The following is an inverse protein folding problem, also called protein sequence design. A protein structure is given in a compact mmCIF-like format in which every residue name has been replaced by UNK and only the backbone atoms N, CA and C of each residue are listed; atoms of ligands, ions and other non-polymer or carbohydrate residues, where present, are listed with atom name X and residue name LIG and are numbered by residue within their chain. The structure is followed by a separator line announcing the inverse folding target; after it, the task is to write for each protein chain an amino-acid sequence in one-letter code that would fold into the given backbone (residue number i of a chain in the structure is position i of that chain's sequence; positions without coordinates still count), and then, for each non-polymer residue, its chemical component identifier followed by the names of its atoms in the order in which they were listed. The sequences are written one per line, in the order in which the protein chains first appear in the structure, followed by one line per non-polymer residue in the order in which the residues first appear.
data_IF_799209774830
#
_entry.id   IF_799209774830
#
_cell.length_a   1.000
_cell.length_b   1.000
_cell.length_c   1.000
_cell.angle_alpha   90.00
_cell.angle_beta   90.00
_cell.angle_gamma   90.00
#
_symmetry.space_group_name_H-M   'P 1'
#
loop_
_entity.id
_entity.type
_entity.pdbx_description
1 polymer ?
#
# COMPACT_ATOMS: atom_id res chain seq x y z
N UNK A 1 11.12 40.64 11.59
CA UNK A 1 11.74 39.30 12.39
C UNK A 1 10.51 39.71 13.16
N UNK A 2 9.17 39.03 13.22
CA UNK A 2 8.41 39.15 14.64
C UNK A 2 8.08 37.43 14.02
N UNK A 3 8.60 36.46 15.16
CA UNK A 3 8.00 35.15 15.65
C UNK A 3 7.25 35.30 15.92
N UNK A 4 5.78 35.31 15.47
CA UNK A 4 4.68 35.20 16.43
C UNK A 4 4.31 33.84 17.32
N UNK A 5 5.17 33.82 18.23
CA UNK A 5 4.88 33.04 19.48
C UNK A 5 3.50 33.05 20.32
N UNK A 6 2.70 31.61 19.43
CA UNK A 6 1.68 30.81 19.75
C UNK A 6 1.21 31.55 21.81
N UNK A 7 0.74 32.07 21.84
CA UNK A 7 0.05 33.11 22.93
C UNK A 7 0.06 31.84 23.93
N UNK A 8 0.30 32.15 25.51
CA UNK A 8 0.08 31.37 26.31
C UNK A 8 -1.13 30.49 26.65
N UNK A 9 -2.10 30.86 26.57
CA UNK A 9 -4.02 30.60 26.42
C UNK A 9 -3.91 30.02 24.74
N UNK A 10 -3.20 29.80 23.53
CA UNK A 10 -3.70 29.05 22.86
C UNK A 10 -2.98 27.56 23.07
N UNK A 11 -1.70 27.78 23.64
CA UNK A 11 -1.06 26.31 24.46
C UNK A 11 -2.05 25.80 25.03
N UNK A 12 -2.62 26.61 26.11
CA UNK A 12 -3.38 25.78 27.04
C UNK A 12 -4.83 25.41 26.46
N UNK A 13 -5.50 26.10 25.27
CA UNK A 13 -6.38 25.24 24.89
C UNK A 13 -6.15 24.19 23.84
N UNK A 14 -4.86 24.12 23.48
CA UNK A 14 -4.52 23.02 22.73
C UNK A 14 -4.09 21.55 23.86
N UNK A 15 -3.77 21.80 24.94
CA UNK A 15 -3.54 20.63 25.68
C UNK A 15 -4.32 20.26 26.28
N UNK A 16 -5.50 21.30 26.73
CA UNK A 16 -6.87 21.12 27.56
C UNK A 16 -7.23 20.16 26.21
N UNK A 17 -8.06 21.18 24.84
CA UNK A 17 -8.56 19.99 24.68
C UNK A 17 -7.71 18.55 23.95
N UNK A 18 -6.18 18.25 23.75
CA UNK A 18 -5.64 17.02 23.84
C UNK A 18 -6.65 16.46 25.37
N UNK A 19 -5.93 16.73 26.59
CA UNK A 19 -6.60 15.85 27.49
C UNK A 19 -8.17 15.35 27.60
N UNK A 20 -8.93 16.23 26.63
CA UNK A 20 -10.64 16.27 26.57
C UNK A 20 -10.43 14.85 25.43
N UNK A 21 -9.50 14.76 24.38
CA UNK A 21 -9.41 14.07 22.96
C UNK A 21 -8.87 12.73 23.94
N UNK A 22 -8.42 12.66 24.48
CA UNK A 22 -7.96 11.88 25.36
C UNK A 22 -8.47 11.28 26.20
N UNK A 23 -9.04 11.76 27.18
CA UNK A 23 -10.46 10.97 28.06
C UNK A 23 -11.64 10.78 27.66
N UNK A 24 -12.31 11.37 26.18
CA UNK A 24 -12.83 10.54 24.93
C UNK A 24 -13.02 9.81 24.09
N UNK A 25 -11.28 9.47 24.07
CA UNK A 25 -11.06 8.38 23.32
C UNK A 25 -10.95 7.00 24.51
N UNK A 26 -10.80 7.19 25.55
CA UNK A 26 -10.90 6.44 26.54
C UNK A 26 -12.42 5.78 26.78
N UNK A 27 -13.50 6.75 26.39
CA UNK A 27 -14.69 6.22 26.98
C UNK A 27 -15.61 5.70 25.51
N UNK A 28 -15.06 6.22 24.38
CA UNK A 28 -15.91 5.79 23.52
C UNK A 28 -15.16 4.59 22.97
N UNK A 29 -15.08 3.26 23.10
CA UNK A 29 -14.52 2.45 21.46
C UNK A 29 -13.65 2.61 21.29
N UNK A 30 -12.88 1.13 21.69
CA UNK A 30 -11.68 0.31 20.63
C UNK A 30 -11.03 0.71 19.12
N UNK A 31 -12.11 1.80 18.74
CA UNK A 31 -11.79 1.99 17.26
C UNK A 31 -10.72 3.14 16.90
N UNK A 32 -9.89 2.96 16.01
CA UNK A 32 -9.01 3.46 15.78
C UNK A 32 -8.79 5.14 16.12
N UNK A 33 -8.38 6.19 16.41
CA UNK A 33 -7.78 7.44 16.28
C UNK A 33 -7.22 8.18 15.56
N UNK A 34 -7.28 8.85 14.19
CA UNK A 34 -5.78 9.35 13.71
C UNK A 34 -5.25 10.54 14.16
N UNK A 35 -5.97 10.80 15.23
CA UNK A 35 -5.46 12.42 15.90
C UNK A 35 -4.17 11.63 16.66
N UNK A 36 -3.87 10.32 17.30
CA UNK A 36 -2.79 9.49 17.60
C UNK A 36 -1.16 10.12 16.56
N UNK A 37 -1.49 10.63 15.42
CA UNK A 37 -1.40 10.94 14.34
C UNK A 37 -1.09 12.81 14.13
N UNK A 38 -2.29 12.65 13.48
CA UNK A 38 -2.39 13.97 13.17
C UNK A 38 -2.17 15.28 13.95
N UNK A 39 -2.20 14.99 15.30
CA UNK A 39 -1.57 15.80 16.43
C UNK A 39 0.29 16.07 16.54
N UNK A 40 0.74 15.34 15.53
CA UNK A 40 1.88 15.63 15.93
C UNK A 40 2.28 15.93 14.81
N UNK A 41 3.86 16.91 14.52
CA UNK A 41 4.44 17.75 13.71
C UNK A 41 4.76 16.55 12.50
N UNK A 42 3.86 15.36 12.12
CA UNK A 42 4.10 14.68 10.47
C UNK A 42 3.54 16.06 9.42
N UNK A 43 4.29 15.61 8.35
CA UNK A 43 3.44 16.62 7.56
C UNK A 43 2.87 15.47 6.69
N UNK A 44 3.28 13.67 6.43
CA UNK A 44 2.71 12.80 5.99
C UNK A 44 2.27 11.80 7.07
N UNK A 45 0.85 11.61 7.25
CA UNK A 45 0.76 10.74 8.23
C UNK A 45 0.25 9.55 7.86
N UNK A 46 0.96 8.65 7.98
CA UNK A 46 0.38 7.04 7.41
C UNK A 46 -0.48 5.88 8.80
N UNK A 47 -1.79 5.70 8.48
CA UNK A 47 -2.20 4.57 9.30
C UNK A 47 -2.31 3.26 8.82
N UNK A 48 -1.94 2.31 9.07
CA UNK A 48 -1.89 0.94 8.45
C UNK A 48 -2.27 -0.34 9.99
N UNK A 49 -3.29 -0.62 9.01
CA UNK A 49 -3.88 -2.17 9.90
C UNK A 49 -5.08 -2.61 9.28
N UNK A 50 -6.08 -3.57 10.24
CA UNK A 50 -6.95 -4.13 10.14
C UNK A 50 -7.84 -3.74 9.39
N UNK A 51 -9.18 -4.42 8.53
CA UNK A 51 -9.91 -3.69 8.23
C UNK A 51 -11.19 -3.39 8.91
N UNK A 52 -12.18 -2.34 9.04
CA UNK A 52 -13.25 -1.79 9.82
C UNK A 52 -12.42 -1.23 11.05
N UNK A 53 -11.24 -1.22 11.64
CA UNK A 53 -10.63 -0.80 12.82
C UNK A 53 -11.61 1.21 13.14
N UNK A 54 -11.76 1.89 11.80
CA UNK A 54 -12.16 2.95 12.29
C UNK A 54 -11.17 3.96 11.35
N UNK A 55 -10.38 3.68 10.51
CA UNK A 55 -8.78 4.38 10.14
C UNK A 55 -9.90 5.71 9.35
N UNK A 56 -10.73 5.20 8.05
CA UNK A 56 -11.25 6.35 7.35
C UNK A 56 -12.29 6.89 8.11
N UNK A 57 -13.39 6.65 9.04
CA UNK A 57 -13.99 7.25 9.74
C UNK A 57 -13.53 8.25 10.90
N UNK A 58 -11.97 8.30 11.09
CA UNK A 58 -11.70 9.21 12.07
C UNK A 58 -11.02 9.96 11.19
N UNK A 59 -10.76 9.81 10.06
CA UNK A 59 -9.70 10.92 9.04
C UNK A 59 -10.92 11.53 8.51
N UNK A 60 -11.82 11.17 8.19
CA UNK A 60 -13.00 12.31 8.07
C UNK A 60 -13.54 13.17 9.13
N UNK A 61 -13.68 12.38 10.37
CA UNK A 61 -14.21 13.28 11.37
C UNK A 61 -12.97 14.11 11.70
N UNK A 62 -11.61 14.05 11.27
CA UNK A 62 -10.61 15.51 11.28
C UNK A 62 -10.69 16.22 10.34
N UNK A 63 -11.46 15.89 9.21
CA UNK A 63 -11.44 17.16 8.13
C UNK A 63 -12.57 17.85 8.23
N UNK A 64 -13.60 17.14 8.77
CA UNK A 64 -14.84 17.69 9.05
C UNK A 64 -14.78 19.14 10.47
N UNK A 65 -13.85 18.59 11.29
CA UNK A 65 -13.07 19.26 12.23
C UNK A 65 -12.65 20.20 11.70
N UNK A 66 -11.36 20.39 10.87
CA UNK A 66 -11.08 21.12 10.43
C UNK A 66 -11.61 21.92 9.15
N UNK A 67 -12.31 21.38 8.78
CA UNK A 67 -13.56 22.51 8.24
C UNK A 67 -14.51 23.33 8.92
N UNK A 68 -15.25 22.78 9.40
CA UNK A 68 -15.79 23.54 10.95
C UNK A 68 -15.19 24.84 11.48
N UNK A 69 -13.72 24.45 11.91
CA UNK A 69 -12.63 25.57 13.04
C UNK A 69 -12.26 26.52 11.73
N UNK A 70 -11.19 26.07 10.83
CA UNK A 70 -10.82 27.12 9.77
C UNK A 70 -11.28 27.19 8.63
N UNK A 71 -12.42 26.73 8.08
CA UNK A 71 -13.10 26.61 6.42
C UNK A 71 -11.88 25.67 5.68
N UNK A 72 -10.98 24.88 5.94
CA UNK A 72 -9.74 24.79 5.64
C UNK A 72 -10.78 23.05 4.79
N UNK A 73 -10.79 23.07 3.70
CA UNK A 73 -11.32 21.97 2.45
C UNK A 73 -10.02 20.79 2.68
N UNK A 74 -10.42 19.51 1.76
CA UNK A 74 -9.84 18.73 1.99
C UNK A 74 -9.83 17.68 0.61
N UNK A 75 -9.15 17.04 -0.25
CA UNK A 75 -9.40 16.20 -1.06
C UNK A 75 -9.24 14.68 -1.14
N UNK A 76 -10.10 13.94 -1.13
CA UNK A 76 -10.11 12.44 -1.19
C UNK A 76 -9.83 12.04 -2.28
N UNK A 77 -8.77 11.10 -2.06
CA UNK A 77 -8.13 10.67 -2.96
C UNK A 77 -8.36 8.79 -3.23
N UNK A 78 -8.23 8.79 -4.12
CA UNK A 78 -8.57 6.65 -4.83
C UNK A 78 -7.92 6.44 -5.38
N UNK A 79 -7.36 5.04 -5.83
CA UNK A 79 -6.54 4.88 -6.88
C UNK A 79 -6.89 4.87 -8.50
N UNK A 80 -8.20 4.60 -8.69
CA UNK A 80 -8.93 4.27 -9.38
C UNK A 80 -10.35 5.44 -9.40
N UNK A 81 -10.78 6.09 -10.60
CA UNK A 81 -11.59 6.61 -10.69
C UNK A 81 -12.63 6.22 -10.31
N UNK A 82 -13.59 4.50 -11.00
CA UNK A 82 -13.97 3.86 -11.04
C UNK A 82 -14.84 3.98 -9.68
N UNK A 83 -13.90 4.03 -8.01
CA UNK A 83 -14.01 3.96 -6.54
C UNK A 83 -14.71 5.06 -6.51
N UNK A 84 -14.62 6.29 -7.55
CA UNK A 84 -15.76 7.53 -7.07
C UNK A 84 -16.99 7.79 -7.64
N UNK A 85 -17.82 6.62 -7.34
CA UNK A 85 -18.93 6.84 -7.36
C UNK A 85 -19.85 8.19 -6.29
N UNK A 86 -20.98 8.81 -7.19
CA UNK A 86 -21.97 9.41 -6.52
C UNK A 86 -22.37 8.85 -4.99
N UNK A 87 -22.95 7.15 -5.47
CA UNK A 87 -22.96 6.57 -4.03
C UNK A 87 -22.13 6.84 -3.42
N UNK A 88 -20.95 5.51 -3.61
CA UNK A 88 -20.27 5.81 -2.67
C UNK A 88 -19.32 6.96 -1.79
N UNK A 89 -19.07 7.67 -2.35
CA UNK A 89 -18.77 9.40 -1.92
C UNK A 89 -20.10 9.86 -1.27
N UNK A 90 -21.34 9.26 -1.47
CA UNK A 90 -22.45 9.98 -0.73
C UNK A 90 -22.37 9.26 0.64
N UNK A 91 -22.45 7.97 0.80
CA UNK A 91 -22.51 6.96 2.11
C UNK A 91 -21.16 7.17 2.69
N UNK A 92 -20.18 7.81 2.06
CA UNK A 92 -18.81 7.66 3.16
C UNK A 92 -19.00 8.74 4.72
N UNK A 93 -20.00 9.32 4.14
CA UNK A 93 -20.16 10.32 5.27
C UNK A 93 -21.56 10.26 6.52
N UNK A 94 -21.95 9.13 5.80
CA UNK A 94 -23.54 8.40 6.49
C UNK A 94 -23.77 8.13 7.51
N UNK A 95 -22.14 7.67 8.48
CA UNK A 95 -21.89 7.33 9.68
C UNK A 95 -20.85 8.68 9.94
N UNK A 96 -21.18 9.31 9.54
CA UNK A 96 -20.01 10.48 10.25
C UNK A 96 -20.42 11.61 11.31
N UNK A 97 -19.82 12.13 12.26
CA UNK A 97 -20.24 13.28 12.58
C UNK A 97 -20.42 14.60 12.75
N UNK A 98 -21.12 14.60 11.44
CA UNK A 98 -21.67 15.91 11.28
C UNK A 98 -22.72 16.90 11.93
N UNK A 99 -23.65 16.04 12.70
CA UNK A 99 -24.06 17.09 13.58
C UNK A 99 -23.60 17.32 14.67
N UNK A 100 -22.64 17.27 15.25
CA UNK A 100 -21.50 17.73 16.08
C UNK A 100 -20.58 18.76 15.25
N UNK A 101 -20.47 19.27 14.43
CA UNK A 101 -19.97 19.92 13.86
C UNK A 101 -20.38 21.07 13.13
N UNK A 102 -22.19 20.53 12.61
CA UNK A 102 -22.78 21.58 11.32
C UNK A 102 -23.92 21.95 11.83
N UNK A 103 -24.62 21.40 13.16
CA UNK A 103 -26.29 20.64 13.41
C UNK A 103 -26.93 19.75 12.85
N UNK A 104 -28.25 19.55 13.19
CA UNK A 104 -29.10 18.56 13.52
C UNK A 104 -28.84 17.69 12.37
N UNK A 105 -29.45 19.32 11.31
CA UNK A 105 -29.88 18.96 10.24
C UNK A 105 -29.19 19.13 8.54
N UNK A 106 -27.78 18.84 9.31
CA UNK A 106 -26.74 18.96 8.44
C UNK A 106 -26.26 17.68 7.45
N UNK A 107 -26.71 18.02 6.03
CA UNK A 107 -26.27 16.79 5.36
C UNK A 107 -24.90 17.24 4.34
N UNK A 108 -24.16 16.06 3.64
CA UNK A 108 -22.95 16.43 2.89
C UNK A 108 -23.79 15.17 1.46
N UNK A 109 -23.67 16.18 0.26
CA UNK A 109 -24.15 15.35 -1.12
C UNK A 109 -22.64 15.02 -2.43
N UNK A 110 -23.10 14.91 -2.80
CA UNK A 110 -21.68 14.43 -3.45
C UNK A 110 -21.91 14.45 -4.83
N UNK A 111 -21.37 15.66 -5.29
CA UNK A 111 -22.11 16.35 -7.40
C UNK A 111 -20.24 16.19 -7.69
N UNK A 112 -20.21 16.73 -9.17
CA UNK A 112 -19.32 17.05 -9.61
C UNK A 112 -17.75 16.73 -8.97
N UNK A 113 -17.54 15.35 -8.46
CA UNK A 113 -16.47 15.53 -7.61
C UNK A 113 -16.21 16.64 -6.38
N UNK A 114 -17.33 17.07 -5.93
CA UNK A 114 -17.07 18.18 -4.80
C UNK A 114 -18.23 17.31 -3.57
N UNK A 115 -17.70 17.31 -2.73
CA UNK A 115 -18.46 17.42 -1.54
C UNK A 115 -19.25 18.58 -0.44
N UNK A 116 -20.52 18.17 -1.04
CA UNK A 116 -21.30 19.90 -0.90
C UNK A 116 -22.17 19.69 0.51
N UNK A 117 -21.78 20.52 1.46
CA UNK A 117 -22.02 20.74 3.04
C UNK A 117 -23.68 21.40 2.72
N UNK A 118 -25.03 20.92 2.96
CA UNK A 118 -26.36 21.09 3.75
C UNK A 118 -26.11 21.57 4.69
N UNK A 119 -25.95 23.17 5.44
CA UNK A 119 -26.24 23.11 7.16
C UNK A 119 -27.75 22.77 7.62
N UNK A 120 -29.16 23.20 6.69
CA UNK A 120 -30.20 23.25 7.01
C UNK A 120 -30.49 23.79 5.54
N UNK A 121 -32.13 23.52 5.53
CA UNK A 121 -32.73 24.16 4.24
C UNK A 121 -32.85 25.49 4.09
N UNK A 122 -32.47 25.83 4.52
CA UNK A 122 -32.37 27.94 4.35
C UNK A 122 -30.98 28.33 4.10
N UNK A 123 -29.91 27.51 4.14
CA UNK A 123 -28.39 27.30 4.34
C UNK A 123 -27.90 27.32 3.05
N UNK A 124 -27.54 28.51 2.20
CA UNK A 124 -26.32 28.50 1.23
C UNK A 124 -25.57 26.47 1.01
N UNK A 125 -25.28 26.06 -0.03
CA UNK A 125 -24.78 24.97 0.39
C UNK A 125 -23.27 25.20 -0.06
N UNK A 126 -22.13 24.73 0.67
CA UNK A 126 -20.85 24.98 0.89
C UNK A 126 -19.89 23.87 0.61
N UNK A 127 -18.92 23.86 -0.34
CA UNK A 127 -17.67 22.93 -0.82
C UNK A 127 -17.37 22.96 0.44
N UNK A 128 -17.06 21.55 0.75
CA UNK A 128 -15.83 21.27 2.00
C UNK A 128 -15.10 20.32 1.77
N UNK A 129 -15.05 19.53 0.43
CA UNK A 129 -13.98 18.88 0.26
C UNK A 129 -13.98 18.53 -1.39
N UNK A 130 -12.62 17.30 -2.05
CA UNK A 130 -12.97 17.43 -3.60
C UNK A 130 -12.25 15.64 -3.61
N UNK A 131 -12.78 15.56 -5.27
CA UNK A 131 -12.16 14.08 -4.87
C UNK A 131 -11.29 13.97 -6.03
N UNK A 132 -10.09 13.25 -5.86
CA UNK A 132 -9.18 12.92 -7.12
C UNK A 132 -8.68 11.56 -7.29
N UNK A 133 -8.53 11.08 -8.32
CA UNK A 133 -8.32 9.51 -8.41
C UNK A 133 -7.09 9.75 -9.08
N UNK A 134 -5.66 8.86 -8.96
CA UNK A 134 -4.90 8.86 -9.26
C UNK A 134 -4.43 8.40 -10.79
N UNK A 135 -5.04 6.92 -11.36
CA UNK A 135 -5.25 6.64 -12.83
C UNK A 135 -5.68 7.89 -13.86
N UNK A 136 -6.14 9.11 -13.03
CA UNK A 136 -6.68 10.57 -13.96
C UNK A 136 -5.92 11.58 -13.48
N UNK A 137 -4.82 11.32 -13.16
CA UNK A 137 -3.97 12.76 -12.67
C UNK A 137 -4.02 13.84 -13.97
N UNK A 138 -3.91 13.28 -15.18
CA UNK A 138 -4.16 14.40 -16.34
C UNK A 138 -5.58 15.14 -16.14
N UNK A 139 -6.36 14.48 -15.55
CA UNK A 139 -7.82 15.48 -15.62
C UNK A 139 -7.61 16.50 -14.20
N UNK A 140 -6.93 15.86 -13.18
CA UNK A 140 -6.64 16.77 -12.41
C UNK A 140 -6.05 17.96 -12.19
N UNK A 141 -4.98 18.03 -13.14
CA UNK A 141 -4.17 19.48 -13.29
C UNK A 141 -5.26 20.57 -13.95
N UNK A 142 -6.60 20.30 -14.29
CA UNK A 142 -7.10 21.16 -15.26
C UNK A 142 -7.95 21.60 -13.72
N UNK A 143 -7.94 21.19 -12.47
CA UNK A 143 -9.15 21.68 -11.53
C UNK A 143 -8.22 22.25 -10.46
N UNK A 144 -8.98 23.25 -9.83
CA UNK A 144 -9.04 24.28 -8.64
C UNK A 144 -9.14 23.33 -7.13
N UNK A 145 -8.52 23.19 -6.33
CA UNK A 145 -8.84 23.23 -4.79
C UNK A 145 -8.51 24.19 -3.85
N UNK A 146 -9.20 24.79 -4.22
CA UNK A 146 -9.33 26.24 -3.13
C UNK A 146 -9.35 26.01 -1.75
N UNK A 147 -8.33 26.35 -0.99
CA UNK A 147 -8.67 26.48 0.30
C UNK A 147 -7.86 24.90 0.77
N UNK A 148 -7.37 23.93 -0.02
CA UNK A 148 -7.34 22.35 0.53
C UNK A 148 -5.80 22.93 1.28
N UNK A 149 -6.24 22.09 2.53
CA UNK A 149 -5.16 22.01 3.51
C UNK A 149 -4.73 20.51 4.06
N UNK A 150 -5.88 19.66 3.49
CA UNK A 150 -5.82 18.03 3.95
C UNK A 150 -6.14 17.28 2.78
N UNK A 151 -5.10 16.15 2.49
CA UNK A 151 -5.51 15.21 1.55
C UNK A 151 -5.50 13.88 2.04
N UNK A 152 -7.02 13.19 1.83
CA UNK A 152 -6.78 11.52 2.67
C UNK A 152 -6.19 10.60 0.84
N UNK A 153 -5.59 9.68 1.33
CA UNK A 153 -5.21 8.93 0.46
C UNK A 153 -5.82 7.71 1.28
N UNK A 154 -7.57 6.87 1.04
CA UNK A 154 -7.67 5.97 1.37
C UNK A 154 -7.61 4.73 0.33
N UNK A 155 -6.88 3.29 0.76
CA UNK A 155 -6.89 2.56 0.82
C UNK A 155 -5.41 2.25 -0.77
N UNK A 156 -4.74 3.16 0.20
CA UNK A 156 -2.89 3.64 -0.39
C UNK A 156 -2.26 2.28 -0.92
N UNK A 157 -2.63 0.87 0.07
CA UNK A 157 -2.01 -0.65 -0.57
C UNK A 157 -2.97 -1.20 -1.34
N UNK A 158 -2.49 -1.79 -2.32
CA UNK A 158 -3.06 -2.18 -3.16
C UNK A 158 -3.32 -3.87 -2.62
N UNK A 159 -4.17 -4.65 -2.60
CA UNK A 159 -4.68 -6.13 -2.55
C UNK A 159 -3.38 -7.01 -3.58
N UNK A 160 -2.81 -7.99 -3.43
CA UNK A 160 -1.94 -8.78 -3.82
C UNK A 160 -2.52 -8.64 -5.43
N UNK A 161 -4.16 -9.04 -5.42
CA UNK A 161 -4.79 -9.31 -6.48
C UNK A 161 -5.76 -8.26 -7.39
N UNK A 162 -5.43 -7.33 -6.93
CA UNK A 162 -5.45 -5.89 -7.45
C UNK A 162 -4.22 -5.42 -8.04
N UNK A 163 -4.34 -5.02 -9.42
CA UNK A 163 -3.98 -4.60 -10.96
C UNK A 163 -2.76 -2.65 -10.06
N UNK A 164 -1.95 -2.74 -9.90
CA UNK A 164 -1.21 -1.38 -9.55
C UNK A 164 -1.21 -0.70 -10.52
N UNK A 165 -0.90 0.66 -10.73
CA UNK A 165 -0.74 1.50 -11.95
C UNK A 165 0.96 1.91 -12.20
N UNK A 166 1.08 1.94 -13.20
CA UNK A 166 1.74 2.28 -13.85
C UNK A 166 2.48 3.55 -13.02
N UNK A 167 3.65 3.68 -12.87
CA UNK A 167 4.20 4.77 -12.40
C UNK A 167 3.82 5.75 -11.01
N UNK A 168 2.82 4.51 -10.63
CA UNK A 168 1.92 4.86 -9.23
C UNK A 168 2.41 6.31 -8.14
N UNK A 169 3.65 5.92 -7.92
CA UNK A 169 4.58 7.41 -7.31
C UNK A 169 4.78 8.69 -8.33
N UNK A 170 5.02 7.97 -9.61
CA UNK A 170 4.90 9.52 -9.95
C UNK A 170 3.64 10.16 -10.34
N UNK A 171 2.87 9.82 -10.47
CA UNK A 171 1.06 9.93 -10.29
C UNK A 171 0.42 10.41 -8.55
N UNK A 172 1.44 9.83 -8.28
CA UNK A 172 1.09 10.34 -6.68
C UNK A 172 1.78 11.80 -6.56
N UNK A 173 2.42 11.85 -6.65
CA UNK A 173 3.51 13.16 -6.26
C UNK A 173 3.06 14.37 -7.23
N UNK A 174 2.07 13.98 -8.56
CA UNK A 174 1.76 14.74 -9.64
C UNK A 174 0.38 15.43 -9.04
N UNK A 175 -0.38 14.05 -8.52
CA UNK A 175 -1.56 15.11 -7.64
C UNK A 175 -1.36 15.96 -6.11
N UNK A 176 0.03 14.91 -5.75
CA UNK A 176 0.18 15.87 -3.97
C UNK A 176 0.47 18.05 -5.05
N UNK A 177 0.96 17.82 -6.05
CA UNK A 177 1.45 19.22 -6.22
C UNK A 177 0.56 19.87 -7.24
N UNK A 178 -0.60 19.32 -7.75
CA UNK A 178 -1.96 19.90 -8.24
C UNK A 178 -2.56 20.12 -7.17
N UNK A 179 -2.68 19.15 -6.57
CA UNK A 179 -3.68 20.10 -5.06
C UNK A 179 -3.22 21.10 -4.03
N UNK A 180 -2.21 20.90 -4.18
CA UNK A 180 -1.22 21.80 -2.94
C UNK A 180 -0.15 22.87 -3.94
N UNK A 181 -0.69 23.42 -4.76
CA UNK A 181 -0.12 24.21 -5.91
C UNK A 181 0.69 25.38 -4.58
N UNK A 182 1.14 26.01 -5.04
CA UNK A 182 2.10 27.19 -4.48
C UNK A 182 1.00 28.11 -4.53
N UNK A 183 0.52 28.83 -3.35
CA UNK A 183 0.09 29.99 -2.91
C UNK A 183 1.04 30.98 -2.76
N UNK A 184 0.94 32.24 -2.79
CA UNK A 184 1.88 33.61 -2.56
C UNK A 184 2.45 33.47 -1.13
N UNK A 185 1.44 33.16 0.13
CA UNK A 185 1.46 33.34 0.86
C UNK A 185 2.32 31.54 1.76
N UNK A 186 2.91 32.36 2.84
CA UNK A 186 3.97 31.25 3.07
C UNK A 186 3.17 30.51 4.45
N UNK A 187 2.33 31.59 5.05
CA UNK A 187 1.89 30.45 6.25
C UNK A 187 0.39 29.75 5.01
N UNK A 188 0.28 29.82 4.19
CA UNK A 188 -0.74 28.87 3.73
C UNK A 188 -0.05 27.72 4.07
N UNK A 189 0.88 27.53 3.50
CA UNK A 189 1.72 26.30 3.98
C UNK A 189 2.29 25.00 5.10
N UNK A 190 1.78 26.33 5.94
CA UNK A 190 2.60 25.25 7.22
C UNK A 190 1.13 24.27 7.70
N UNK A 191 -0.01 24.57 7.59
CA UNK A 191 -0.95 24.18 8.02
C UNK A 191 -1.19 22.06 6.65
N UNK A 192 -0.50 22.35 5.76
CA UNK A 192 -0.93 21.62 5.05
C UNK A 192 -0.14 19.90 5.61
N UNK A 193 -1.50 18.95 5.16
CA UNK A 193 -0.84 17.17 5.89
C UNK A 193 -1.32 16.52 4.94
N UNK A 194 -0.38 15.79 4.60
CA UNK A 194 -1.30 14.37 3.91
C UNK A 194 -1.68 13.19 4.61
N UNK A 195 -3.06 12.49 4.40
CA UNK A 195 -2.95 11.29 5.46
C UNK A 195 -3.30 10.07 4.81
N UNK A 196 -2.69 9.07 4.64
CA UNK A 196 -2.75 8.06 3.92
C UNK A 196 -2.94 6.67 4.82
N UNK A 197 -4.55 6.13 4.52
CA UNK A 197 -4.76 5.06 5.14
C UNK A 197 -4.62 3.81 4.17
N UNK A 198 -4.20 2.52 4.71
CA UNK A 198 -3.76 1.24 4.74
C UNK A 198 -4.48 0.10 5.21
N UNK A 199 -4.73 -0.68 4.28
CA UNK A 199 -5.13 -1.84 5.24
C UNK A 199 -3.37 -2.60 5.13
N UNK A 200 -4.00 -3.88 6.37
CA UNK A 200 -2.66 -4.72 6.18
C UNK A 200 -2.70 -5.94 5.51
N UNK A 201 -2.25 -5.64 4.29
CA UNK A 201 -2.41 -6.13 3.10
C UNK A 201 -1.03 -6.99 2.48
N UNK A 202 -0.51 -6.08 2.62
CA UNK A 202 1.64 -5.98 2.19
C UNK A 202 2.51 -5.39 2.83
N UNK A 203 3.22 -5.33 3.29
CA UNK A 203 4.58 -4.83 3.45
C UNK A 203 5.18 -3.98 2.47
N UNK A 204 5.25 -4.70 1.24
CA UNK A 204 6.01 -4.52 -0.09
C UNK A 204 4.74 -3.22 -0.67
N UNK A 205 5.09 -2.27 -0.86
CA UNK A 205 5.01 -0.96 -1.51
C UNK A 205 5.76 -0.16 -1.96
N UNK A 206 5.54 0.72 -2.94
CA UNK A 206 6.29 1.84 -3.34
C UNK A 206 6.41 2.98 -2.95
N UNK A 207 5.49 2.92 -2.09
CA UNK A 207 5.02 4.10 -0.96
C UNK A 207 6.09 4.24 0.12
N UNK A 208 6.28 2.97 0.88
CA UNK A 208 6.83 2.44 1.77
C UNK A 208 8.55 2.63 1.32
N UNK A 209 8.95 2.70 0.18
CA UNK A 209 10.19 2.57 -0.13
C UNK A 209 10.09 4.50 -0.61
N UNK A 210 9.43 4.57 -1.31
CA UNK A 210 9.64 6.08 -1.48
C UNK A 210 9.56 7.07 -0.02
N UNK A 211 8.82 6.68 0.76
CA UNK A 211 9.20 7.44 1.91
C UNK A 211 9.87 6.77 3.09
N UNK A 212 10.62 6.34 2.57
CA UNK A 212 11.90 5.55 3.64
C UNK A 212 11.89 5.10 4.88
N UNK A 213 10.09 4.15 4.55
CA UNK A 213 9.64 3.28 5.75
C UNK A 213 10.42 2.02 5.72
N UNK A 214 11.28 1.68 6.55
CA UNK A 214 11.50 0.09 7.25
C UNK A 214 10.45 -0.76 7.47
N UNK A 215 9.73 -1.12 6.99
CA UNK A 215 8.45 -2.26 7.13
C UNK A 215 8.98 -3.30 8.38
N UNK A 216 10.51 -3.65 8.43
CA UNK A 216 10.66 -4.40 9.36
C UNK A 216 10.93 -3.96 10.74
N UNK A 217 11.01 -2.47 10.68
CA UNK A 217 10.73 -1.86 12.08
C UNK A 217 9.46 -1.98 12.57
N UNK A 218 8.14 -1.98 11.74
CA UNK A 218 7.00 -1.48 12.00
C UNK A 218 6.52 -2.78 13.23
N UNK A 219 5.77 -1.84 14.12
CA UNK A 219 5.35 -2.50 15.25
C UNK A 219 4.19 -2.29 15.54
N UNK A 220 3.49 -3.25 15.79
CA UNK A 220 1.53 -2.62 16.09
C UNK A 220 1.96 -2.12 17.24
N UNK A 221 0.48 -0.66 16.98
CA UNK A 221 0.81 -0.02 18.24
C UNK A 221 1.57 1.16 17.93
N UNK A 222 2.74 1.28 17.34
CA UNK A 222 4.04 2.20 17.29
C UNK A 222 3.78 2.93 16.41
N UNK A 223 4.45 3.98 16.12
CA UNK A 223 4.50 5.16 15.13
C UNK A 223 6.14 5.18 15.15
N UNK A 224 6.38 4.74 13.77
CA UNK A 224 7.72 4.85 12.79
C UNK A 224 7.76 6.57 12.77
N UNK A 225 8.60 6.88 13.28
CA UNK A 225 9.08 8.56 12.55
C UNK A 225 10.46 8.29 11.23
N UNK A 226 9.60 9.18 10.34
CA UNK A 226 10.98 9.22 9.47
C UNK A 226 10.97 10.65 8.36
N UNK A 227 12.41 11.17 8.42
CA UNK A 227 12.76 12.49 8.33
C UNK A 227 13.28 12.39 6.68
N UNK A 228 12.76 12.91 5.61
CA UNK A 228 13.75 12.92 4.14
C UNK A 228 13.83 14.43 3.70
N UNK A 229 14.99 14.41 3.61
CA UNK A 229 15.82 15.52 3.55
C UNK A 229 15.92 15.96 1.95
N UNK A 230 15.40 17.18 1.58
CA UNK A 230 15.21 17.41 0.27
C UNK A 230 16.83 18.02 -0.32
N UNK A 231 17.68 16.66 -0.92
CA UNK A 231 18.75 17.22 -1.51
C UNK A 231 19.07 18.83 -1.97
N UNK A 232 18.33 19.61 -2.76
CA UNK A 232 17.96 20.09 -3.42
C UNK A 232 18.01 21.96 -2.82
N UNK A 233 17.40 21.66 -1.29
CA UNK A 233 17.14 22.62 -0.44
C UNK A 233 16.92 22.64 0.72
N UNK A 234 17.21 21.71 1.10
CA UNK A 234 17.49 20.83 2.40
C UNK A 234 16.01 21.05 3.41
N UNK A 235 15.06 21.08 2.80
CA UNK A 235 14.14 21.34 3.52
C UNK A 235 13.64 19.90 3.86
N UNK A 236 13.04 19.41 5.07
CA UNK A 236 12.60 18.10 5.59
C UNK A 236 11.36 17.72 5.56
N UNK A 237 10.61 16.52 5.03
CA UNK A 237 9.53 15.95 4.91
C UNK A 237 9.62 15.17 5.96
N UNK A 238 8.55 15.17 7.21
CA UNK A 238 8.62 14.04 8.05
C UNK A 238 7.29 13.33 8.02
N UNK A 239 7.46 12.33 8.30
CA UNK A 239 6.83 11.08 7.80
C UNK A 239 6.37 10.37 9.46
N UNK A 240 5.26 9.94 9.31
CA UNK A 240 4.71 9.23 10.10
C UNK A 240 4.15 8.03 10.11
N UNK A 241 4.12 6.89 10.83
CA UNK A 241 3.44 5.73 10.13
C UNK A 241 3.11 4.98 11.31
N UNK A 242 1.98 5.23 12.04
CA UNK A 242 1.73 4.14 12.87
C UNK A 242 0.81 2.33 12.21
N UNK A 243 1.74 1.86 12.95
CA UNK A 243 0.89 0.44 12.60
C UNK A 243 0.09 0.14 13.80
N UNK A 244 -1.21 0.93 13.41
CA UNK A 244 -2.21 0.77 14.15
C UNK A 244 -2.42 -0.68 15.19
N UNK A 245 -2.90 -0.68 16.06
CA UNK A 245 -2.96 -1.55 17.44
C UNK A 245 -4.30 -2.29 16.90
N UNK A 246 -4.02 -3.38 17.28
CA UNK A 246 -5.24 -4.69 16.97
C UNK A 246 -6.78 -4.06 17.61
N UNK A 247 -7.46 -4.32 16.69
CA UNK A 247 -9.13 -4.40 17.63
C UNK A 247 -10.13 -5.92 17.62
N UNK A 248 -9.58 -6.49 18.85
CA UNK A 248 -9.90 -7.99 18.90
C UNK A 248 -11.35 -8.17 18.71
N UNK A 249 -12.12 -7.06 19.02
CA UNK A 249 -14.22 -6.87 18.61
C UNK A 249 -14.14 -6.98 17.53
N UNK A 250 -13.73 -5.54 16.48
CA UNK A 250 -13.24 -6.03 14.48
C UNK A 250 -13.34 -7.07 14.14
N UNK A 251 -12.40 -8.36 14.80
CA UNK A 251 -11.59 -9.11 14.63
C UNK A 251 -12.57 -10.46 14.95
N UNK A 252 -12.89 -10.45 16.49
CA UNK A 252 -14.14 -11.67 16.41
C UNK A 252 -15.46 -11.56 15.15
N UNK A 253 -15.62 -10.30 15.08
CA UNK A 253 -16.96 -10.21 13.97
C UNK A 253 -17.01 -10.33 12.92
N UNK A 254 -15.88 -10.41 12.23
CA UNK A 254 -15.12 -10.70 10.64
C UNK A 254 -14.76 -12.13 10.62
N UNK A 255 -14.09 -12.70 11.68
CA UNK A 255 -13.14 -14.03 11.96
C UNK A 255 -14.34 -15.05 11.30
N UNK A 256 -15.41 -15.17 11.70
CA UNK A 256 -16.76 -16.14 11.43
C UNK A 256 -16.51 -16.35 10.06
N UNK A 257 -16.57 -14.88 9.19
CA UNK A 257 -16.59 -15.25 7.74
C UNK A 257 -15.56 -14.94 7.13
N UNK A 258 -14.86 -15.03 7.78
CA UNK A 258 -13.02 -14.95 6.77
C UNK A 258 -11.96 -15.40 7.27
N UNK A 259 -12.23 -16.95 7.40
CA UNK A 259 -11.58 -17.82 7.65
C UNK A 259 -10.09 -18.21 7.66
N UNK A 260 -8.80 -17.55 7.44
CA UNK A 260 -8.07 -17.75 6.92
C UNK A 260 -6.79 -16.13 6.48
N UNK A 261 -7.64 -15.03 6.66
CA UNK A 261 -7.01 -13.82 7.00
C UNK A 261 -6.06 -13.81 7.99
N UNK A 262 -4.98 -13.21 8.19
CA UNK A 262 -4.28 -12.53 9.42
C UNK A 262 -4.53 -11.39 9.77
N UNK A 263 -4.91 -10.76 8.88
CA UNK A 263 -5.22 -9.46 8.85
C UNK A 263 -6.38 -8.91 9.97
N UNK A 264 -7.36 -9.83 9.68
CA UNK A 264 -8.57 -10.20 10.43
C UNK A 264 -8.84 -10.57 11.78
N UNK A 265 -7.78 -11.63 11.79
CA UNK A 265 -7.23 -12.37 13.04
C UNK A 265 -6.46 -11.63 13.75
N UNK A 266 -5.56 -11.02 13.44
CA UNK A 266 -4.43 -10.57 14.46
C UNK A 266 -4.07 -9.15 13.73
N UNK A 267 -4.87 -8.67 12.95
CA UNK A 267 -4.44 -7.17 12.20
C UNK A 267 -3.02 -7.31 11.72
N UNK A 268 -2.48 -8.50 11.75
CA UNK A 268 -1.42 -8.85 10.92
C UNK A 268 -1.07 -8.92 9.48
N UNK A 269 0.23 -8.21 8.87
CA UNK A 269 0.01 -8.17 7.10
C UNK A 269 -0.44 -9.74 6.70
N UNK A 270 -1.24 -9.77 5.86
CA UNK A 270 -1.22 -10.93 5.06
C UNK A 270 -0.32 -11.72 4.05
N UNK A 271 0.85 -11.23 4.76
CA UNK A 271 2.17 -11.34 3.69
C UNK A 271 2.27 -13.29 3.69
N UNK A 272 2.47 -13.93 2.77
CA UNK A 272 2.83 -15.60 2.51
C UNK A 272 3.99 -15.03 3.22
N UNK A 273 4.01 -16.50 4.16
CA UNK A 273 5.54 -16.63 5.01
C UNK A 273 6.46 -17.27 3.78
N UNK A 274 7.95 -16.87 3.42
CA UNK A 274 8.76 -17.41 2.76
C UNK A 274 8.77 -19.07 3.15
N UNK A 275 8.60 -19.84 2.18
CA UNK A 275 8.99 -21.08 2.51
C UNK A 275 10.26 -21.25 2.16
N UNK A 276 11.06 -22.32 3.26
CA UNK A 276 12.77 -22.39 3.27
C UNK A 276 12.90 -23.28 1.99
N UNK A 277 14.16 -22.92 1.13
CA UNK A 277 14.37 -23.58 0.10
C UNK A 277 14.57 -25.16 0.36
N UNK A 278 13.93 -25.90 -0.02
CA UNK A 278 13.73 -27.51 0.56
C UNK A 278 15.37 -28.23 -0.25
N UNK A 279 16.62 -27.95 0.72
CA UNK A 279 17.86 -28.45 0.34
C UNK A 279 17.90 -29.62 1.58
N UNK A 280 18.45 -30.65 0.88
CA UNK A 280 18.66 -31.86 1.55
C UNK A 280 20.24 -32.12 1.34
N UNK A 281 20.73 -32.68 3.14
CA UNK A 281 22.24 -32.61 3.22
C UNK A 281 22.52 -33.95 1.73
N UNK A 282 23.40 -33.83 1.44
CA UNK A 282 23.87 -34.66 0.33
C UNK A 282 23.65 -34.92 -1.14
N UNK A 283 22.52 -33.69 -1.59
CA UNK A 283 22.14 -33.66 -2.68
C UNK A 283 22.91 -32.47 -3.20
N UNK A 284 23.25 -33.19 -4.86
CA UNK A 284 24.57 -32.01 -5.39
C UNK A 284 23.23 -31.09 -6.14
N UNK A 285 23.48 -29.83 -6.69
CA UNK A 285 22.49 -28.69 -6.87
C UNK A 285 23.04 -28.30 -8.08
N UNK A 286 22.50 -27.46 -8.78
CA UNK A 286 22.95 -26.58 -9.81
C UNK A 286 22.12 -25.98 -10.29
N UNK A 287 22.96 -24.72 -10.37
CA UNK A 287 22.01 -23.06 -10.57
C UNK A 287 22.10 -22.49 -11.95
N UNK A 288 21.10 -22.25 -12.87
CA UNK A 288 21.51 -22.29 -14.51
C UNK A 288 20.59 -20.98 -13.98
N UNK A 289 20.42 -19.19 -14.65
CA UNK A 289 19.59 -18.26 -15.51
C UNK A 289 19.23 -18.80 -16.74
N UNK A 290 17.87 -18.98 -16.49
CA UNK A 290 17.11 -18.96 -17.76
C UNK A 290 16.54 -17.73 -18.18
N UNK A 291 16.15 -16.60 -17.06
CA UNK A 291 16.08 -15.17 -17.70
C UNK A 291 16.47 -13.94 -16.63
N UNK A 292 16.54 -13.06 -17.15
CA UNK A 292 16.62 -11.38 -15.88
C UNK A 292 15.88 -10.54 -16.47
N UNK A 293 15.43 -9.55 -15.28
CA UNK A 293 14.81 -8.47 -15.61
C UNK A 293 14.95 -7.26 -14.57
N UNK A 294 15.11 -6.30 -14.83
CA UNK A 294 15.54 -5.21 -14.11
C UNK A 294 13.88 -4.67 -13.22
N UNK A 295 14.02 -4.65 -11.85
CA UNK A 295 13.07 -4.31 -11.31
C UNK A 295 13.47 -2.75 -10.55
N UNK A 296 12.26 -2.39 -11.18
CA UNK A 296 12.22 -0.98 -11.09
C UNK A 296 11.96 -0.50 -9.88
N UNK A 297 10.78 -0.88 -8.96
CA UNK A 297 10.96 -0.99 -7.41
C UNK A 297 11.70 -1.19 -6.66
N UNK A 298 12.70 -1.97 -6.63
CA UNK A 298 13.71 -1.82 -6.18
C UNK A 298 14.78 -1.53 -6.30
N UNK A 299 15.22 -1.23 -7.20
CA UNK A 299 16.39 -0.48 -8.14
C UNK A 299 17.70 -1.59 -8.48
N UNK A 300 17.18 -3.07 -9.31
CA UNK A 300 17.86 -3.76 -8.71
C UNK A 300 17.60 -5.25 -10.49
N UNK A 301 18.80 -5.95 -10.80
CA UNK A 301 18.34 -7.00 -11.47
C UNK A 301 17.67 -8.08 -10.70
N UNK A 302 17.32 -8.50 -10.97
CA UNK A 302 16.02 -9.91 -10.31
C UNK A 302 16.86 -11.37 -11.67
N UNK A 303 17.06 -12.18 -11.04
CA UNK A 303 17.38 -13.15 -12.06
C UNK A 303 16.33 -14.86 -11.42
N UNK A 304 15.50 -14.93 -13.04
CA UNK A 304 15.21 -16.52 -12.67
C UNK A 304 15.96 -16.99 -12.78
N UNK A 305 16.28 -18.46 -11.63
CA UNK A 305 17.07 -19.35 -11.76
C UNK A 305 16.24 -20.94 -12.00
N UNK A 306 16.86 -22.01 -12.75
CA UNK A 306 16.41 -23.57 -12.29
C UNK A 306 17.25 -24.00 -11.46
N UNK A 307 16.82 -24.71 -10.55
CA UNK A 307 17.82 -24.92 -9.54
C UNK A 307 17.30 -26.38 -10.01
N UNK A 308 18.21 -27.75 -9.92
CA UNK A 308 18.13 -29.14 -10.13
C UNK A 308 18.38 -29.23 -9.32
N UNK A 309 17.92 -30.74 -8.44
CA UNK A 309 19.07 -31.29 -7.58
C UNK A 309 18.33 -32.98 -7.70
N UNK A 310 19.51 -33.41 -7.31
CA UNK A 310 19.12 -34.97 -7.75
C UNK A 310 19.66 -35.75 -6.51
N UNK A 311 19.07 -36.78 -5.88
CA UNK A 311 19.14 -37.30 -5.11
C UNK A 311 19.07 -39.19 -5.34
N UNK A 312 19.18 -39.96 -4.28
CA UNK A 312 19.21 -41.19 -4.33
C UNK A 312 18.68 -42.03 -3.21
N UNK A 313 17.60 -42.79 -3.49
CA UNK A 313 16.91 -43.71 -2.25
C UNK A 313 17.45 -44.94 -2.80
N UNK A 314 17.75 -45.77 -1.47
CA UNK A 314 18.33 -47.09 -1.41
C UNK A 314 16.79 -48.00 -1.76
N UNK A 315 17.72 -48.66 -2.19
CA UNK A 315 16.65 -49.71 -2.61
C UNK A 315 17.36 -51.49 -2.43
N UNK A 316 17.42 -52.00 -2.05
CA UNK A 316 17.83 -53.59 -2.10
C UNK A 316 16.53 -54.67 -2.48
N UNK A 317 17.16 -54.96 -3.87
CA UNK A 317 16.24 -56.02 -4.35
C UNK A 317 17.38 -57.40 -4.66
N UNK A 318 17.08 -58.54 -4.12
CA UNK A 318 17.31 -59.49 -4.11
C UNK A 318 19.03 -59.33 -3.26
N UNK A 319 19.09 -58.46 -2.16
CA UNK A 319 20.04 -58.22 -1.54
C UNK A 319 21.53 -57.55 -2.60
N UNK A 320 20.91 -56.75 -3.73
CA UNK A 320 21.91 -55.92 -4.47
C UNK A 320 21.92 -54.63 -4.31
N UNK A 321 22.47 -54.05 -3.68
CA UNK A 321 22.25 -52.32 -3.68
C UNK A 321 22.35 -51.58 -5.44
N UNK A 322 20.57 -51.12 -5.50
CA UNK A 322 20.51 -50.54 -6.37
C UNK A 322 20.39 -49.20 -6.53
N UNK A 323 20.83 -47.50 -6.09
CA UNK A 323 20.21 -47.31 -5.66
C UNK A 323 19.49 -45.78 -7.03
N UNK A 324 18.11 -45.93 -6.92
CA UNK A 324 17.40 -45.23 -7.62
C UNK A 324 17.51 -43.43 -7.62
N UNK A 325 18.02 -43.32 -8.75
CA UNK A 325 18.02 -41.55 -9.04
C UNK A 325 16.65 -40.96 -8.80
N UNK A 326 16.56 -40.09 -8.40
CA UNK A 326 15.59 -38.97 -8.29
C UNK A 326 15.36 -37.56 -8.67
N UNK A 327 15.04 -37.34 -9.52
CA UNK A 327 15.46 -35.67 -10.09
C UNK A 327 13.96 -34.85 -9.56
N UNK A 328 14.38 -33.40 -9.26
CA UNK A 328 13.29 -32.46 -9.00
C UNK A 328 14.14 -31.30 -9.72
N UNK A 329 13.20 -30.12 -9.79
CA UNK A 329 13.25 -29.23 -10.36
C UNK A 329 12.30 -28.00 -9.76
N UNK A 330 13.31 -26.44 -9.42
CA UNK A 330 12.21 -25.44 -8.86
C UNK A 330 12.83 -24.22 -9.40
N UNK A 331 11.75 -23.44 -9.60
CA UNK A 331 12.34 -22.06 -9.74
C UNK A 331 12.68 -21.27 -8.86
N UNK A 332 14.34 -20.76 -8.66
CA UNK A 332 14.48 -19.37 -7.26
C UNK A 332 14.88 -17.80 -8.07
N UNK A 333 14.03 -17.36 -7.55
CA UNK A 333 13.93 -15.57 -8.29
C UNK A 333 14.91 -14.91 -7.10
N UNK A 334 16.05 -14.68 -7.41
CA UNK A 334 17.10 -13.69 -6.50
C UNK A 334 17.57 -12.31 -7.15
N UNK A 335 18.65 -12.08 -6.98
CA UNK A 335 18.95 -10.71 -7.30
C UNK A 335 20.39 -11.55 -8.09
N UNK A 336 19.85 -10.83 -9.20
CA UNK A 336 21.59 -11.00 -10.15
C UNK A 336 22.60 -9.94 -10.49
N UNK A 337 23.78 -10.57 -10.36
CA UNK A 337 24.51 -9.32 -10.90
C UNK A 337 25.18 -9.17 -12.22
N UNK A 338 24.27 -9.52 -13.22
CA UNK A 338 24.39 -9.35 -14.67
C UNK A 338 23.30 -10.04 -15.36
N UNK A 339 22.61 -9.38 -16.66
CA UNK A 339 21.98 -10.28 -17.56
C UNK A 339 22.30 -11.08 -17.49
N UNK A 340 20.82 -12.04 -17.86
CA UNK A 340 20.88 -13.49 -18.51
C UNK A 340 21.44 -13.71 -19.90
N UNK A 341 22.29 -14.33 -20.24
CA UNK A 341 22.69 -14.69 -21.34
C UNK A 341 21.35 -15.58 -22.54
N UNK A 342 20.47 -15.85 -22.07
CA UNK A 342 19.37 -16.84 -22.47
C UNK A 342 17.86 -15.38 -22.68
N UNK A 343 17.73 -14.83 -21.71
CA UNK A 343 16.31 -14.13 -22.19
C UNK A 343 16.77 -13.05 -21.17
N UNK A 344 16.65 -11.55 -21.52
CA UNK A 344 16.48 -10.41 -20.99
C UNK A 344 15.38 -9.57 -20.87
N UNK A 345 14.75 -9.14 -19.96
CA UNK A 345 13.59 -8.07 -20.00
C UNK A 345 14.23 -6.88 -19.23
N UNK A 346 14.00 -5.85 -20.37
CA UNK A 346 14.07 -4.67 -20.02
C UNK A 346 13.41 -3.88 -18.45
N UNK A 347 12.27 -4.41 -18.02
CA UNK A 347 12.05 -4.13 -16.53
C UNK A 347 10.93 -5.33 -16.37
N UNK A 348 10.45 -5.79 -15.04
CA UNK A 348 9.50 -6.23 -14.65
C UNK A 348 8.46 -6.30 -15.56
N UNK A 349 8.41 -5.16 -15.55
CA UNK A 349 6.82 -4.36 -15.81
C UNK A 349 6.30 -5.22 -17.39
N UNK A 350 7.39 -5.74 -18.37
CA UNK A 350 6.90 -6.09 -19.61
C UNK A 350 6.78 -7.45 -19.41
N UNK A 351 6.77 -8.27 -18.26
CA UNK A 351 5.67 -8.87 -17.94
C UNK A 351 4.21 -9.05 -17.84
N UNK A 352 4.11 -7.91 -16.83
CA UNK A 352 2.64 -7.34 -17.05
C UNK A 352 1.88 -6.93 -17.86
N UNK A 353 2.70 -5.91 -18.42
CA UNK A 353 2.02 -4.80 -19.77
C UNK A 353 2.46 -5.08 -21.09
N UNK A 354 3.63 -6.17 -21.31
CA UNK A 354 4.17 -6.68 -22.22
C UNK A 354 2.96 -7.51 -23.51
N UNK A 355 3.09 -7.71 -24.63
CA UNK A 355 2.10 -7.94 -25.65
C UNK A 355 1.76 -9.65 -25.25
N UNK A 356 0.97 -10.02 -24.80
CA UNK A 356 0.81 -11.45 -25.02
C UNK A 356 1.56 -12.47 -25.25
N UNK A 357 1.66 -11.37 -26.64
CA UNK A 357 3.01 -12.40 -27.45
C UNK A 357 4.75 -12.65 -27.01
N UNK A 358 4.58 -11.52 -26.37
CA UNK A 358 5.94 -11.42 -25.42
C UNK A 358 6.42 -12.46 -25.08
N UNK A 359 5.14 -12.60 -23.96
CA UNK A 359 5.61 -13.58 -22.88
C UNK A 359 5.80 -15.18 -23.41
N UNK A 360 5.02 -15.57 -24.28
CA UNK A 360 4.34 -16.26 -24.90
C UNK A 360 6.15 -16.55 -25.82
N UNK A 361 6.68 -16.33 -26.99
CA UNK A 361 7.70 -16.11 -27.44
C UNK A 361 8.84 -16.23 -26.45
N UNK A 362 9.02 -15.32 -24.95
CA UNK A 362 10.08 -15.82 -23.73
C UNK A 362 9.85 -17.31 -23.66
N UNK A 363 8.92 -17.78 -23.32
CA UNK A 363 8.51 -19.25 -22.71
C UNK A 363 9.10 -20.47 -23.43
N UNK A 364 8.66 -19.52 -24.73
CA UNK A 364 8.90 -20.90 -25.74
C UNK A 364 10.70 -21.12 -25.99
N UNK A 365 10.65 -19.83 -26.72
CA UNK A 365 12.60 -19.92 -26.57
C UNK A 365 13.15 -20.39 -25.19
N UNK A 366 13.03 -20.34 -23.93
CA UNK A 366 13.52 -20.80 -22.74
C UNK A 366 13.39 -22.59 -22.71
N UNK A 367 12.29 -22.85 -22.91
CA UNK A 367 12.02 -23.94 -23.05
C UNK A 367 12.43 -24.59 -24.32
N UNK A 368 12.63 -24.31 -25.74
CA UNK A 368 13.44 -24.92 -26.58
C UNK A 368 14.83 -24.93 -26.43
N UNK A 369 15.31 -24.00 -25.52
CA UNK A 369 16.92 -24.05 -24.96
C UNK A 369 17.52 -25.07 -24.24
N UNK A 370 16.42 -25.19 -23.18
CA UNK A 370 16.73 -25.15 -21.94
C UNK A 370 15.91 -26.47 -21.65
N UNK A 371 14.62 -26.75 -21.89
CA UNK A 371 14.03 -28.12 -21.83
C UNK A 371 13.32 -27.88 -20.80
N UNK A 372 13.14 -26.24 -20.35
CA UNK A 372 12.20 -26.27 -18.99
C UNK A 372 11.16 -25.55 -19.26
N UNK A 373 9.68 -25.52 -18.63
CA UNK A 373 8.59 -25.16 -19.07
C UNK A 373 8.28 -24.27 -17.77
N UNK A 374 8.89 -23.32 -17.52
CA UNK A 374 8.71 -22.31 -16.64
C UNK A 374 7.08 -21.73 -16.22
N UNK A 375 6.12 -21.87 -16.78
CA UNK A 375 4.87 -21.82 -16.72
C UNK A 375 4.51 -22.93 -16.03
N UNK A 376 4.84 -24.00 -16.52
CA UNK A 376 4.64 -25.53 -15.87
C UNK A 376 5.03 -25.27 -14.46
N UNK A 377 6.33 -25.15 -13.66
CA UNK A 377 7.16 -24.45 -12.64
C UNK A 377 6.21 -23.71 -11.85
N UNK A 378 5.71 -22.85 -12.49
CA UNK A 378 4.81 -21.80 -11.78
C UNK A 378 3.35 -22.43 -11.13
N UNK A 379 2.90 -23.26 -11.97
CA UNK A 379 1.26 -23.74 -12.08
C UNK A 379 1.24 -24.84 -10.97
N UNK A 380 2.49 -25.70 -11.21
CA UNK A 380 2.68 -26.34 -9.60
C UNK A 380 3.23 -26.37 -8.50
N UNK A 381 3.75 -24.81 -8.42
CA UNK A 381 3.81 -24.06 -7.04
C UNK A 381 5.36 -24.29 -7.28
N UNK A 382 6.32 -24.52 -7.78
CA UNK A 382 7.59 -25.06 -7.57
C UNK A 382 8.09 -23.78 -7.59
N UNK A 383 8.22 -22.65 -7.10
CA UNK A 383 8.96 -21.66 -7.31
C UNK A 383 9.40 -20.94 -5.66
N UNK A 384 10.24 -20.47 -5.48
CA UNK A 384 10.56 -19.77 -4.57
C UNK A 384 11.58 -18.45 -4.67
N UNK A 385 11.37 -17.48 -3.95
CA UNK A 385 12.10 -16.13 -3.87
C UNK A 385 12.60 -15.76 -2.70
N UNK A 386 14.20 -15.56 -2.66
CA UNK A 386 14.72 -15.27 -1.71
C UNK A 386 14.75 -14.23 -0.89
N UNK A 387 13.87 -13.64 -1.77
CA UNK A 387 13.04 -12.02 -0.83
C UNK A 387 11.64 -12.02 -1.21
N UNK A 388 10.82 -12.04 -0.02
CA UNK A 388 9.70 -11.32 -0.41
C UNK A 388 9.28 -11.01 -1.08
N UNK A 389 9.83 -9.44 -1.26
CA UNK A 389 9.31 -8.22 -1.97
C UNK A 389 9.69 -8.97 -3.59
N UNK A 390 10.64 -9.49 -3.57
CA UNK A 390 11.04 -10.18 -4.91
C UNK A 390 9.85 -10.33 -5.48
N UNK A 391 9.43 -11.82 -4.44
CA UNK A 391 7.89 -12.80 -4.48
C UNK A 391 7.02 -11.60 -5.00
N UNK A 392 6.61 -11.11 -4.14
CA UNK A 392 5.47 -10.17 -4.58
C UNK A 392 5.41 -9.19 -6.29
N UNK A 393 6.39 -8.61 -6.05
CA UNK A 393 6.62 -7.92 -7.37
C UNK A 393 6.59 -8.68 -8.58
N UNK A 394 7.25 -9.98 -8.81
CA UNK A 394 7.05 -11.02 -9.54
C UNK A 394 5.70 -11.15 -9.75
N UNK A 395 5.12 -12.03 -8.80
CA UNK A 395 3.81 -12.32 -8.55
C UNK A 395 2.61 -11.98 -9.07
N UNK A 396 2.74 -9.94 -8.60
CA UNK A 396 1.40 -9.32 -9.55
C UNK A 396 2.11 -9.10 -11.09
N UNK A 397 3.41 -9.40 -11.25
CA UNK A 397 4.13 -9.13 -12.63
C UNK A 397 3.40 -10.14 -13.48
N UNK A 398 3.28 -11.70 -12.95
CA UNK A 398 3.11 -12.43 -13.67
C UNK A 398 1.72 -13.05 -13.89
N UNK A 399 0.57 -12.72 -12.59
CA UNK A 399 -0.79 -12.93 -12.11
C UNK A 399 -2.07 -12.08 -13.68
N UNK A 400 -1.11 -11.32 -14.57
CA UNK A 400 -1.59 -10.76 -15.76
C UNK A 400 -2.25 -11.85 -16.45
N UNK A 401 -0.76 -12.40 -16.66
CA UNK A 401 -0.91 -13.61 -17.92
C UNK A 401 -1.47 -15.38 -17.51
N UNK A 402 -1.43 -15.56 -16.07
CA UNK A 402 -1.54 -16.64 -15.26
C UNK A 402 -2.68 -16.61 -14.52
N UNK A 403 -3.68 -17.36 -14.79
CA UNK A 403 -4.77 -17.26 -13.51
C UNK A 403 -4.64 -18.20 -12.63
N UNK A 404 -3.06 -18.82 -12.38
CA UNK A 404 -2.48 -19.47 -11.11
C UNK A 404 -1.52 -18.30 -10.74
N UNK A 405 -1.82 -16.87 -11.00
CA UNK A 405 0.11 -16.02 -10.34
C UNK A 405 -0.71 -16.44 -8.73
N UNK A 406 -2.05 -16.78 -8.17
CA UNK A 406 -2.50 -16.63 -7.26
C UNK A 406 -1.91 -17.69 -6.33
N UNK A 407 -1.98 -19.15 -6.83
CA UNK A 407 -1.44 -19.67 -6.58
C UNK A 407 0.60 -20.09 -5.96
N UNK A 408 0.68 -19.10 -6.87
CA UNK A 408 2.25 -18.84 -6.84
C UNK A 408 2.84 -17.70 -5.35
N UNK A 409 2.00 -17.31 -5.21
CA UNK A 409 1.87 -15.99 -3.94
C UNK A 409 1.71 -17.08 -2.69
N UNK A 410 0.68 -17.96 -2.73
CA UNK A 410 0.25 -18.75 -1.38
C UNK A 410 1.44 -19.53 -1.30
N UNK A 411 2.16 -20.32 -1.99
CA UNK A 411 3.21 -21.49 -1.70
C UNK A 411 4.09 -20.90 -1.01
N UNK A 412 4.39 -19.58 -1.35
CA UNK A 412 5.77 -18.67 -0.60
C UNK A 412 5.65 -18.01 0.60
#
# INVERSE_FOLDING_TARGET
MATTQASKKDIEKREQRRKIDIAETKKTHDYYNIRSLTNTDGHIDIAIGQRSNGKTWSSLDYVLEMYSTNKYTFTYVRRWAEDISVRTMTELFSKSNLKKYFGPDAKITFRTGEFILKRDDQAPPETIGFTAALNQVAHTKGRNFPNCRTIVFDEFLAMLTERGLKDEIDAWEQTISTIFRIEESADLMRDRKIIMLGNTVTKYSPYFKHYGIDTHKLKQGEILSVNITNPTNGKVTRVKCEYCKYNPRVGEETSVFVVGSKMAQTGEFEVPVTAEIPYTDGETSHDSMLMSMYDDAMDQLIGVYIHKTTWYTENYTLGIYDPVPHHRSFLIIKPALQPSSYYHLTTIKDLRYGTWNNKDRMLKAILDETDIDVQDEIDHGRVYCQDQFIAENFAQSWIRYSPMGMKFIEKF
#
